data_IF_464503575438
#
_entry.id   IF_464503575438
#
_cell.length_a   1.000
_cell.length_b   1.000
_cell.length_c   1.000
_cell.angle_alpha   90.00
_cell.angle_beta   90.00
_cell.angle_gamma   90.00
#
_symmetry.space_group_name_H-M   'P 1'
#
loop_
_entity.id
_entity.type
_entity.pdbx_description
1 polymer ?
#
# COMPACT_ATOMS: atom_id res chain seq x y z
N UNK A 1 9.14 -8.45 -16.24
CA UNK A 1 8.81 -8.16 -14.72
C UNK A 1 7.59 -7.58 -13.94
N UNK A 2 7.74 -6.38 -14.16
CA UNK A 2 6.60 -5.66 -13.97
C UNK A 2 4.91 -6.30 -13.58
N UNK A 3 4.06 -7.10 -14.98
CA UNK A 3 3.32 -7.63 -14.78
C UNK A 3 2.97 -8.79 -14.37
N UNK A 4 4.32 -9.76 -14.32
CA UNK A 4 4.66 -10.65 -13.48
C UNK A 4 4.05 -10.62 -12.18
N UNK A 5 5.17 -9.69 -11.34
CA UNK A 5 5.02 -8.97 -10.14
C UNK A 5 3.83 -8.67 -9.97
N UNK A 6 2.62 -8.19 -10.64
CA UNK A 6 1.70 -7.83 -9.89
C UNK A 6 0.73 -9.02 -9.87
N UNK A 7 0.96 -10.28 -11.26
CA UNK A 7 0.06 -11.28 -10.84
C UNK A 7 0.44 -12.32 -9.68
N UNK A 8 2.03 -11.99 -9.19
CA UNK A 8 2.18 -12.48 -8.36
C UNK A 8 1.84 -12.20 -6.92
N UNK A 9 1.54 -10.35 -6.96
CA UNK A 9 0.42 -10.31 -5.64
C UNK A 9 -0.73 -10.37 -5.56
N UNK A 10 -1.05 -10.65 -6.63
CA UNK A 10 -2.67 -11.79 -7.01
C UNK A 10 -3.84 -10.00 -7.37
N UNK A 11 -2.91 -9.05 -7.78
CA UNK A 11 -3.52 -8.00 -8.21
C UNK A 11 -5.19 -8.14 -8.76
N UNK A 12 -6.22 -7.62 -8.65
CA UNK A 12 -7.49 -7.52 -9.43
C UNK A 12 -7.12 -7.41 -10.68
N UNK A 13 -6.38 -6.52 -11.43
CA UNK A 13 -5.85 -6.16 -12.86
C UNK A 13 -4.65 -5.62 -13.36
N UNK A 14 -4.51 -5.37 -14.15
CA UNK A 14 -3.34 -4.21 -14.46
C UNK A 14 -2.88 -3.45 -15.50
N UNK A 15 -2.92 -1.95 -15.35
CA UNK A 15 -3.42 -1.21 -16.63
C UNK A 15 -1.93 -1.66 -17.86
N UNK A 16 -2.59 -0.95 -18.84
CA UNK A 16 -1.44 -1.19 -19.98
C UNK A 16 -1.97 0.03 -20.46
N UNK A 17 -0.80 0.96 -21.67
CA UNK A 17 -0.81 1.67 -22.61
C UNK A 17 -0.81 1.39 -23.58
N UNK A 18 -1.51 1.11 -24.99
CA UNK A 18 -1.85 0.37 -26.21
C UNK A 18 -1.02 0.92 -26.82
N UNK A 19 -0.16 0.84 -28.33
CA UNK A 19 0.09 1.70 -29.34
C UNK A 19 0.74 0.31 -30.20
N UNK A 20 1.06 1.16 -31.43
CA UNK A 20 1.56 0.17 -32.72
C UNK A 20 2.73 0.75 -33.17
N UNK A 21 3.40 -0.18 -33.89
CA UNK A 21 4.59 0.17 -34.37
C UNK A 21 4.50 0.15 -35.93
N UNK A 22 5.28 0.77 -36.88
CA UNK A 22 5.39 1.32 -37.69
C UNK A 22 4.82 0.08 -38.75
N UNK A 23 5.57 -1.38 -38.25
CA UNK A 23 5.41 -2.04 -39.12
C UNK A 23 3.99 -3.01 -38.66
N UNK A 24 3.31 -2.85 -37.49
CA UNK A 24 1.60 -3.14 -37.40
C UNK A 24 1.78 -3.91 -36.02
N UNK A 25 2.86 -4.20 -35.19
CA UNK A 25 2.90 -4.78 -34.26
C UNK A 25 2.13 -3.96 -32.81
N UNK A 26 1.33 -4.45 -31.93
CA UNK A 26 0.45 -3.74 -30.96
C UNK A 26 1.95 -4.01 -29.46
N UNK A 27 2.29 -2.93 -29.58
CA UNK A 27 3.42 -2.87 -27.69
C UNK A 27 2.57 -1.73 -26.71
N UNK A 28 3.04 -2.24 -25.75
CA UNK A 28 3.38 -1.73 -24.41
C UNK A 28 3.96 -0.11 -24.36
N UNK A 29 3.36 1.20 -24.36
CA UNK A 29 4.15 2.32 -23.62
C UNK A 29 3.40 3.53 -23.73
N UNK A 30 3.63 3.73 -22.71
CA UNK A 30 2.90 4.72 -22.35
C UNK A 30 3.18 6.27 -22.63
N UNK A 31 4.61 6.50 -22.90
CA UNK A 31 4.98 7.69 -23.57
C UNK A 31 4.88 8.04 -24.80
N UNK A 32 4.91 9.17 -25.26
CA UNK A 32 5.16 9.18 -26.55
C UNK A 32 6.31 9.13 -27.82
N UNK A 33 7.28 9.08 -27.10
CA UNK A 33 8.37 8.58 -27.19
C UNK A 33 9.24 7.42 -26.36
N UNK A 34 10.43 7.03 -27.04
CA UNK A 34 11.41 6.10 -25.86
C UNK A 34 11.73 6.30 -25.06
N UNK A 35 12.07 7.92 -24.99
CA UNK A 35 13.26 8.36 -24.08
C UNK A 35 13.85 8.26 -22.57
N UNK A 36 12.40 8.54 -22.20
CA UNK A 36 12.52 8.34 -20.58
C UNK A 36 12.59 6.52 -19.92
N UNK A 37 12.17 5.65 -20.93
CA UNK A 37 11.99 4.66 -20.28
C UNK A 37 12.57 3.43 -21.26
N UNK A 38 13.34 4.05 -21.86
CA UNK A 38 14.56 2.84 -22.91
C UNK A 38 15.51 3.31 -23.29
N UNK A 39 16.85 2.63 -23.49
CA UNK A 39 18.21 3.10 -24.37
C UNK A 39 18.49 3.50 -25.37
N UNK A 40 17.10 4.08 -26.06
CA UNK A 40 17.28 4.56 -27.48
C UNK A 40 18.21 5.53 -27.91
N UNK A 41 18.04 6.75 -26.71
CA UNK A 41 19.25 7.21 -27.08
C UNK A 41 20.80 7.33 -27.24
N UNK A 42 21.36 6.31 -26.63
CA UNK A 42 22.44 5.46 -26.73
C UNK A 42 22.55 4.72 -28.01
N UNK A 43 21.02 3.73 -28.41
CA UNK A 43 21.20 2.38 -29.25
C UNK A 43 20.86 2.94 -30.99
N UNK A 44 19.85 4.42 -31.00
CA UNK A 44 19.34 4.95 -31.79
C UNK A 44 19.15 6.28 -31.97
N UNK A 45 20.29 7.36 -31.36
CA UNK A 45 20.30 8.07 -30.93
C UNK A 45 19.93 9.41 -32.15
N UNK A 46 19.65 9.29 -33.44
CA UNK A 46 19.21 10.21 -34.38
C UNK A 46 17.34 9.86 -34.68
N UNK A 47 17.13 8.98 -33.99
CA UNK A 47 15.90 8.37 -33.85
C UNK A 47 15.42 8.36 -32.51
N UNK A 48 15.84 9.16 -31.58
CA UNK A 48 15.30 9.08 -29.79
C UNK A 48 14.08 10.09 -29.67
N UNK A 49 14.05 11.19 -30.64
CA UNK A 49 12.78 12.32 -30.24
C UNK A 49 11.47 11.60 -31.56
N UNK A 50 11.96 11.32 -32.24
CA UNK A 50 10.70 10.69 -33.22
C UNK A 50 9.75 9.42 -32.07
N UNK A 51 8.26 9.96 -32.59
CA UNK A 51 7.34 8.81 -31.68
C UNK A 51 7.64 7.29 -31.25
N UNK A 52 7.34 6.95 -30.32
CA UNK A 52 7.36 5.68 -30.29
C UNK A 52 6.56 4.26 -31.30
N UNK A 53 5.46 5.00 -31.64
CA UNK A 53 4.93 4.00 -33.16
C UNK A 53 5.57 4.06 -35.07
N UNK A 54 6.56 5.14 -34.71
CA UNK A 54 7.06 5.53 -35.81
C UNK A 54 8.13 4.27 -35.97
N UNK A 55 8.56 3.55 -34.81
CA UNK A 55 9.70 2.39 -35.21
C UNK A 55 9.08 0.88 -35.38
N UNK A 56 9.86 0.80 -36.43
CA UNK A 56 9.45 -0.72 -36.67
C UNK A 56 10.03 -1.58 -34.93
N UNK A 57 9.39 -3.09 -34.96
CA UNK A 57 9.19 -3.98 -34.05
C UNK A 57 10.46 -4.96 -34.17
N UNK A 58 11.03 -4.66 -34.82
CA UNK A 58 12.44 -5.38 -35.25
C UNK A 58 13.21 -4.35 -34.31
N UNK A 59 13.11 -2.95 -34.47
CA UNK A 59 14.40 -2.00 -33.64
C UNK A 59 13.81 -2.10 -32.01
N UNK A 60 12.38 -1.34 -31.72
CA UNK A 60 11.89 -1.79 -30.27
C UNK A 60 12.38 -2.86 -29.56
N UNK A 61 12.14 -3.98 -30.45
CA UNK A 61 12.73 -5.17 -29.44
C UNK A 61 14.26 -5.08 -29.09
N UNK A 62 14.97 -4.60 -29.74
CA UNK A 62 16.46 -4.12 -28.95
C UNK A 62 17.08 -3.58 -28.09
N UNK A 63 15.58 -2.99 -28.25
CA UNK A 63 16.21 -1.79 -26.54
C UNK A 63 15.70 -2.41 -25.38
N UNK A 64 16.45 -2.05 -24.45
CA UNK A 64 16.87 -1.85 -22.90
C UNK A 64 15.61 -1.51 -22.42
N UNK A 65 14.77 -1.78 -21.93
CA UNK A 65 13.53 -0.94 -21.70
C UNK A 65 13.47 -0.94 -19.39
N UNK A 66 15.06 -1.05 -19.28
CA UNK A 66 14.38 -1.74 -18.14
C UNK A 66 15.48 -1.10 -16.91
N UNK A 67 16.72 -0.50 -17.71
CA UNK A 67 17.66 -0.41 -16.70
C UNK A 67 17.26 0.96 -16.46
N UNK A 68 16.62 1.95 -17.14
CA UNK A 68 16.35 3.61 -17.03
C UNK A 68 15.78 3.20 -15.24
N UNK A 69 14.75 2.03 -14.77
CA UNK A 69 14.41 2.17 -13.61
C UNK A 69 15.66 1.81 -12.32
N UNK A 70 16.74 1.46 -12.84
CA UNK A 70 17.42 1.50 -11.82
C UNK A 70 18.65 2.42 -11.87
N UNK A 71 19.04 3.48 -12.65
CA UNK A 71 19.39 4.46 -13.03
C UNK A 71 18.49 5.96 -12.58
N UNK A 72 17.15 5.78 -12.43
CA UNK A 72 16.57 7.20 -12.24
C UNK A 72 16.02 6.63 -10.66
N UNK A 73 15.68 5.58 -10.56
CA UNK A 73 15.12 5.12 -9.11
C UNK A 73 13.78 6.29 -8.90
N UNK A 74 13.19 5.58 -9.60
CA UNK A 74 11.67 6.93 -9.57
C UNK A 74 10.88 6.82 -8.53
N UNK A 75 11.13 5.39 -7.88
CA UNK A 75 10.31 5.58 -6.55
C UNK A 75 10.81 5.40 -5.37
N UNK A 76 12.13 5.39 -5.22
CA UNK A 76 13.83 5.21 -3.98
C UNK A 76 13.29 3.55 -3.59
N UNK A 77 12.79 2.46 -4.25
CA UNK A 77 12.77 0.97 -4.10
C UNK A 77 14.14 0.54 -4.40
N UNK A 78 15.04 0.88 -5.53
CA UNK A 78 15.79 0.02 -6.01
C UNK A 78 16.83 -0.55 -5.21
N UNK A 79 17.24 0.14 -4.08
CA UNK A 79 18.27 0.11 -2.94
C UNK A 79 17.30 -1.03 -1.66
N UNK A 80 15.92 -1.68 -2.30
CA UNK A 80 15.35 -2.54 -1.30
C UNK A 80 15.01 -3.86 -2.26
N UNK A 81 15.78 -3.77 -3.82
CA UNK A 81 15.33 -4.45 -4.03
C UNK A 81 16.15 -6.19 -4.49
N UNK A 82 15.88 -7.53 -4.33
CA UNK A 82 16.64 -8.73 -4.39
C UNK A 82 17.57 -8.95 -5.43
N UNK A 83 18.89 -9.39 -5.07
CA UNK A 83 19.47 -8.87 -6.13
C UNK A 83 19.25 -9.91 -7.42
N UNK A 84 18.58 -11.08 -7.33
CA UNK A 84 17.74 -11.50 -8.69
C UNK A 84 16.69 -10.48 -9.12
N UNK A 85 15.90 -10.23 -8.17
CA UNK A 85 14.96 -9.45 -8.98
C UNK A 85 15.72 -7.37 -9.55
N UNK A 86 16.89 -6.87 -9.08
CA UNK A 86 17.55 -6.14 -9.73
C UNK A 86 18.25 -6.83 -11.01
N UNK A 87 18.51 -8.44 -11.08
CA UNK A 87 19.20 -8.42 -12.36
C UNK A 87 18.29 -8.57 -13.69
N UNK A 88 17.04 -9.35 -13.01
CA UNK A 88 15.81 -9.11 -14.08
C UNK A 88 15.43 -8.03 -14.82
N UNK A 89 15.43 -6.71 -13.69
CA UNK A 89 15.06 -5.31 -14.08
C UNK A 89 15.65 -4.74 -14.88
N UNK A 90 17.34 -4.93 -14.92
CA UNK A 90 18.17 -4.21 -15.40
C UNK A 90 17.83 -4.69 -17.19
N UNK A 91 17.63 -5.87 -17.23
CA UNK A 91 17.48 -6.43 -18.65
C UNK A 91 15.98 -6.67 -19.35
N UNK A 92 15.17 -6.13 -19.35
CA UNK A 92 13.96 -6.00 -19.60
C UNK A 92 13.61 -5.14 -21.11
N UNK A 93 13.08 -6.08 -21.95
CA UNK A 93 12.77 -5.56 -23.40
C UNK A 93 11.23 -4.82 -23.35
N UNK A 94 11.11 -4.31 -24.49
CA UNK A 94 9.67 -3.83 -24.58
C UNK A 94 8.71 -4.25 -24.85
N UNK A 95 7.39 -4.45 -23.63
CA UNK A 95 6.64 -5.90 -24.14
C UNK A 95 5.47 -5.74 -24.89
N UNK A 96 5.04 -7.14 -25.39
CA UNK A 96 3.92 -6.66 -26.88
C UNK A 96 2.18 -6.87 -26.27
N UNK A 97 1.28 -6.75 -27.04
CA UNK A 97 0.30 -6.95 -26.11
C UNK A 97 0.27 -8.48 -26.09
N UNK A 98 0.45 -9.09 -27.17
CA UNK A 98 0.30 -10.48 -27.10
C UNK A 98 1.37 -11.07 -25.41
N UNK A 99 2.15 -10.95 -25.74
CA UNK A 99 3.03 -11.36 -24.37
C UNK A 99 2.41 -10.61 -22.71
N UNK A 100 1.99 -9.49 -22.91
CA UNK A 100 0.65 -9.08 -21.82
C UNK A 100 -0.42 -10.23 -21.53
N UNK A 101 -0.92 -10.63 -22.78
CA UNK A 101 -2.27 -11.21 -22.92
C UNK A 101 -1.39 -12.78 -22.29
N UNK A 102 -0.63 -13.53 -22.62
CA UNK A 102 -0.10 -14.52 -22.19
C UNK A 102 0.10 -14.64 -20.64
N UNK A 103 1.05 -13.42 -20.21
CA UNK A 103 1.35 -12.85 -18.74
C UNK A 103 -0.16 -13.11 -17.43
N UNK A 104 -1.36 -12.52 -18.71
CA UNK A 104 -2.61 -12.48 -18.07
C UNK A 104 -3.70 -13.41 -18.38
N UNK A 105 -3.13 -14.64 -18.81
CA UNK A 105 -3.50 -16.06 -18.58
C UNK A 105 -4.64 -16.10 -17.41
N UNK A 106 -5.87 -16.06 -17.18
CA UNK A 106 -6.43 -16.73 -15.56
C UNK A 106 -7.43 -15.58 -15.46
N UNK A 107 -7.56 -15.04 -14.51
CA UNK A 107 -8.35 -14.32 -13.43
C UNK A 107 -7.96 -12.62 -13.46
N UNK A 108 -7.15 -12.06 -14.12
CA UNK A 108 -6.43 -10.86 -14.48
C UNK A 108 -7.49 -9.88 -15.05
N UNK A 109 -7.54 -8.98 -14.47
CA UNK A 109 -8.47 -7.94 -15.63
C UNK A 109 -7.53 -7.19 -15.93
N UNK A 110 -8.08 -6.66 -17.54
CA UNK A 110 -7.13 -5.64 -18.09
C UNK A 110 -7.77 -4.62 -18.56
N UNK A 111 -7.12 -3.32 -17.98
CA UNK A 111 -7.53 -1.99 -18.06
C UNK A 111 -6.40 -1.31 -19.38
N UNK A 112 -7.14 -1.62 -20.74
CA UNK A 112 -6.49 -0.46 -21.67
C UNK A 112 -6.74 0.67 -21.89
N UNK A 113 -5.60 1.12 -22.46
CA UNK A 113 -6.08 2.57 -22.90
C UNK A 113 -5.37 2.31 -24.00
N UNK A 114 -5.42 3.12 -25.59
CA UNK A 114 -5.01 3.32 -26.89
C UNK A 114 -4.44 4.61 -26.95
N UNK A 115 -3.39 4.60 -27.59
CA UNK A 115 -2.99 5.60 -28.06
C UNK A 115 -3.07 6.37 -29.52
N UNK A 116 -3.40 7.72 -29.76
CA UNK A 116 -3.88 8.06 -31.14
C UNK A 116 -2.36 7.73 -31.61
N UNK A 117 -2.44 7.43 -33.46
CA UNK A 117 -0.98 7.16 -34.10
C UNK A 117 -1.16 8.77 -34.50
N UNK A 118 0.37 8.76 -35.41
CA UNK A 118 0.67 10.28 -36.54
C UNK A 118 -0.07 9.99 -37.19
N UNK A 119 -0.31 10.93 -37.84
CA UNK A 119 -1.30 11.19 -39.26
C UNK A 119 -0.48 10.73 -40.61
N UNK A 120 0.83 10.54 -40.56
CA UNK A 120 1.75 9.58 -41.49
C UNK A 120 1.70 8.04 -41.20
N UNK A 121 0.95 7.97 -40.17
CA UNK A 121 1.37 6.27 -39.52
C UNK A 121 0.35 5.80 -40.41
N UNK A 122 0.78 4.43 -41.20
CA UNK A 122 0.16 3.73 -41.83
C UNK A 122 -0.98 2.66 -41.19
N UNK A 123 -1.10 2.32 -39.92
CA UNK A 123 -2.14 1.95 -39.41
C UNK A 123 -2.87 2.92 -38.22
N UNK A 124 -3.08 4.03 -38.89
CA UNK A 124 -3.67 5.32 -38.11
C UNK A 124 -5.35 5.17 -38.09
N UNK A 125 -5.81 4.28 -39.46
CA UNK A 125 -7.21 4.37 -39.45
C UNK A 125 -7.66 2.79 -38.98
N UNK A 126 -6.44 2.00 -38.73
CA UNK A 126 -7.10 0.27 -38.57
C UNK A 126 -6.06 -0.22 -37.08
N UNK A 127 -5.51 0.65 -36.10
CA UNK A 127 -4.94 0.49 -35.14
C UNK A 127 -5.89 -0.22 -33.98
N UNK A 128 -7.27 0.33 -34.04
CA UNK A 128 -8.57 -0.16 -32.93
C UNK A 128 -8.85 -1.76 -33.29
N UNK A 129 -8.70 -1.67 -34.64
CA UNK A 129 -9.12 -3.11 -35.12
C UNK A 129 -8.05 -3.86 -35.05
N UNK A 130 -6.92 -3.57 -35.20
CA UNK A 130 -5.54 -4.46 -35.07
C UNK A 130 -5.69 -5.24 -32.80
N UNK A 131 -5.51 -3.82 -32.71
CA UNK A 131 -5.59 -4.00 -30.88
C UNK A 131 -6.89 -4.74 -30.32
N UNK A 132 -8.19 -4.67 -31.42
CA UNK A 132 -9.48 -5.52 -31.18
C UNK A 132 -9.33 -7.41 -31.18
N UNK A 133 -8.38 -7.48 -32.48
CA UNK A 133 -8.42 -8.79 -32.89
C UNK A 133 -7.43 -9.17 -32.19
N UNK A 134 -6.12 -8.81 -31.83
CA UNK A 134 -5.07 -9.21 -31.07
C UNK A 134 -5.99 -9.72 -29.59
N UNK A 135 -6.84 -9.26 -28.99
CA UNK A 135 -7.57 -9.43 -27.69
C UNK A 135 -8.34 -10.85 -27.74
N UNK A 136 -9.01 -10.45 -29.54
CA UNK A 136 -10.11 -11.66 -29.65
C UNK A 136 -9.44 -12.96 -29.96
N UNK A 137 -8.44 -12.93 -30.29
CA UNK A 137 -7.32 -13.95 -30.53
C UNK A 137 -6.62 -14.79 -29.72
N UNK A 138 -6.42 -13.90 -28.69
CA UNK A 138 -5.59 -14.91 -27.62
C UNK A 138 -6.62 -15.12 -26.54
N UNK A 139 -7.85 -15.25 -26.80
CA UNK A 139 -8.94 -16.08 -25.62
C UNK A 139 -8.60 -15.26 -24.76
N UNK A 140 -8.80 -14.60 -24.44
CA UNK A 140 -8.87 -13.46 -23.00
C UNK A 140 -9.75 -13.19 -22.52
N UNK A 141 -10.39 -13.47 -21.45
CA UNK A 141 -12.13 -13.56 -20.60
C UNK A 141 -12.46 -12.22 -21.52
N UNK A 142 -13.34 -12.01 -21.98
CA UNK A 142 -14.18 -10.77 -23.08
C UNK A 142 -14.37 -9.82 -21.53
N UNK A 143 -15.23 -10.43 -20.29
CA UNK A 143 -15.45 -9.70 -19.40
C UNK A 143 -14.29 -9.32 -18.56
N UNK A 144 -13.11 -10.04 -18.93
CA UNK A 144 -12.07 -9.06 -17.95
C UNK A 144 -11.08 -7.82 -18.60
N UNK A 145 -12.14 -7.34 -19.77
CA UNK A 145 -11.41 -6.49 -20.63
C UNK A 145 -11.92 -4.85 -19.88
N UNK A 146 -11.30 -4.14 -19.82
CA UNK A 146 -12.02 -2.58 -19.26
C UNK A 146 -11.79 -1.61 -20.75
N UNK A 147 -12.64 -1.56 -21.27
CA UNK A 147 -12.04 -0.57 -22.99
C UNK A 147 -12.54 0.47 -22.79
N UNK A 148 -11.39 1.13 -22.54
CA UNK A 148 -11.45 3.15 -21.80
C UNK A 148 -12.18 3.62 -23.61
N UNK A 149 -11.52 3.28 -24.94
CA UNK A 149 -11.41 4.08 -25.89
C UNK A 149 -13.14 4.72 -26.43
N UNK A 150 -13.06 5.52 -26.44
CA UNK A 150 -14.48 5.73 -26.64
C UNK A 150 -14.66 6.06 -28.25
N UNK A 151 -14.36 5.90 -29.25
CA UNK A 151 -13.88 5.78 -30.80
C UNK A 151 -14.42 4.11 -31.27
N UNK A 152 -14.94 4.24 -31.69
CA UNK A 152 -15.61 2.90 -32.42
C UNK A 152 -16.58 2.33 -31.57
N UNK A 153 -16.89 3.07 -30.31
CA UNK A 153 -17.47 1.82 -29.59
C UNK A 153 -18.55 0.95 -29.46
N UNK A 154 -19.42 1.94 -30.37
CA UNK A 154 -20.58 0.93 -30.96
C UNK A 154 -20.32 -0.27 -32.24
N UNK A 155 -18.84 -0.68 -32.71
CA UNK A 155 -18.30 -1.50 -32.97
C UNK A 155 -17.81 -2.43 -32.28
N UNK A 156 -16.96 -1.89 -31.15
CA UNK A 156 -16.84 -2.80 -30.31
C UNK A 156 -18.04 -3.47 -29.50
N UNK A 157 -18.81 -2.87 -29.37
CA UNK A 157 -19.89 -3.65 -28.57
C UNK A 157 -20.26 -4.68 -29.49
N UNK A 158 -20.65 -4.64 -30.43
CA UNK A 158 -21.16 -5.25 -31.70
C UNK A 158 -20.26 -6.84 -31.87
N UNK A 159 -18.87 -6.44 -31.79
CA UNK A 159 -18.35 -7.38 -32.23
C UNK A 159 -17.45 -7.89 -30.64
N UNK A 160 -17.46 -7.53 -29.48
CA UNK A 160 -16.60 -7.78 -28.29
C UNK A 160 -17.86 -7.56 -27.14
N UNK A 161 -19.07 -8.26 -26.96
CA UNK A 161 -20.37 -7.57 -26.59
C UNK A 161 -19.96 -7.97 -24.81
N UNK A 162 -18.83 -8.74 -24.71
CA UNK A 162 -18.67 -8.88 -22.81
C UNK A 162 -17.72 -7.88 -22.57
N UNK A 163 -16.89 -7.22 -23.29
CA UNK A 163 -15.72 -6.52 -23.03
C UNK A 163 -17.01 -5.32 -22.08
N UNK A 164 -16.24 -5.13 -20.99
CA UNK A 164 -16.65 -3.94 -19.94
C UNK A 164 -16.27 -2.33 -20.47
N UNK A 165 -17.14 -2.02 -20.66
CA UNK A 165 -17.50 -0.48 -21.06
C UNK A 165 -17.09 0.65 -20.18
N UNK A 166 -15.59 1.24 -20.17
CA UNK A 166 -15.61 2.16 -19.58
C UNK A 166 -15.23 3.76 -20.27
N UNK A 167 -15.94 4.36 -19.07
CA UNK A 167 -15.11 5.77 -19.91
C UNK A 167 -14.33 6.45 -19.05
N UNK A 168 -12.96 7.03 -19.95
CA UNK A 168 -11.77 7.97 -19.32
C UNK A 168 -12.65 9.56 -19.22
N UNK A 169 -13.25 9.66 -19.39
CA UNK A 169 -13.78 10.87 -19.38
C UNK A 169 -14.92 11.05 -18.20
N UNK A 170 -14.95 12.48 -17.72
CA UNK A 170 -16.13 12.50 -16.74
C UNK A 170 -17.46 12.79 -17.58
N UNK A 171 -18.53 11.88 -17.16
CA UNK A 171 -19.99 12.40 -17.98
C UNK A 171 -21.40 12.34 -17.07
N UNK A 172 -22.18 12.51 -17.75
CA UNK A 172 -23.23 12.53 -16.94
C UNK A 172 -23.74 11.04 -17.21
N UNK A 173 -24.36 11.01 -15.78
CA UNK A 173 -25.23 9.75 -16.13
C UNK A 173 -26.30 9.18 -17.49
N UNK A 174 -26.81 9.93 -17.75
CA UNK A 174 -27.48 10.24 -19.06
C UNK A 174 -26.82 9.82 -20.10
N UNK A 175 -25.82 10.46 -19.90
CA UNK A 175 -24.90 9.99 -21.17
C UNK A 175 -24.01 8.31 -21.04
N UNK A 176 -23.53 8.33 -20.06
CA UNK A 176 -23.00 6.59 -19.72
C UNK A 176 -24.40 5.62 -20.43
N UNK A 177 -25.32 5.95 -19.97
CA UNK A 177 -26.69 4.94 -19.90
C UNK A 177 -26.78 4.92 -21.30
N UNK A 178 -26.53 5.81 -22.29
CA UNK A 178 -27.06 5.70 -23.35
C UNK A 178 -25.27 5.16 -24.28
N UNK A 179 -24.60 5.29 -23.73
CA UNK A 179 -22.99 4.53 -23.94
C UNK A 179 -22.81 3.14 -23.77
N UNK A 180 -24.17 2.39 -23.08
CA UNK A 180 -23.86 1.32 -22.26
C UNK A 180 -22.68 1.66 -21.42
N UNK A 181 -22.43 1.93 -20.82
CA UNK A 181 -21.31 2.14 -19.80
C UNK A 181 -21.53 2.44 -18.95
N UNK A 182 -20.88 1.37 -17.82
CA UNK A 182 -21.10 0.99 -16.55
C UNK A 182 -19.59 1.01 -15.81
N UNK A 183 -18.70 1.57 -16.14
CA UNK A 183 -17.48 1.60 -15.47
C UNK A 183 -16.87 3.22 -15.46
N UNK A 184 -16.33 3.82 -14.92
CA UNK A 184 -15.67 5.26 -15.14
C UNK A 184 -14.37 4.95 -14.41
N UNK A 185 -12.92 5.60 -15.55
CA UNK A 185 -11.94 5.21 -14.93
C UNK A 185 -11.26 7.27 -14.99
N UNK A 186 -11.13 7.41 -13.65
CA UNK A 186 -10.36 8.74 -13.92
C UNK A 186 -9.88 9.35 -12.63
N UNK A 187 -9.31 10.32 -13.01
CA UNK A 187 -8.01 10.83 -12.36
C UNK A 187 -9.28 11.63 -11.28
N UNK A 188 -8.68 11.15 -9.64
CA UNK A 188 -9.13 11.45 -8.65
C UNK A 188 -9.48 12.76 -8.52
N UNK A 189 -9.12 13.86 -8.86
CA UNK A 189 -9.13 15.22 -9.19
C UNK A 189 -10.03 15.36 -9.27
N UNK A 190 -10.47 14.96 -10.18
CA UNK A 190 -12.00 15.25 -11.29
C UNK A 190 -13.09 14.94 -10.38
N UNK A 191 -13.20 14.29 -9.48
CA UNK A 191 -14.59 13.78 -8.91
C UNK A 191 -14.97 13.64 -7.33
N UNK A 192 -16.04 14.49 -7.11
CA UNK A 192 -16.20 15.08 -5.72
C UNK A 192 -16.72 13.64 -5.10
N UNK A 193 -17.01 14.02 -3.97
CA UNK A 193 -17.74 12.64 -3.03
C UNK A 193 -19.16 12.62 -3.66
N UNK A 194 -20.02 13.68 -3.80
CA UNK A 194 -21.64 13.99 -4.52
C UNK A 194 -20.96 13.02 -6.15
N UNK A 195 -20.34 12.98 -6.73
CA UNK A 195 -19.96 12.37 -8.11
C UNK A 195 -20.22 10.78 -7.61
N UNK A 196 -18.96 10.50 -6.48
CA UNK A 196 -19.18 9.18 -6.82
C UNK A 196 -20.31 8.50 -5.20
N UNK A 197 -21.37 9.14 -4.84
CA UNK A 197 -22.40 8.84 -4.53
C UNK A 197 -23.86 8.74 -5.46
N UNK A 198 -23.49 9.84 -6.71
CA UNK A 198 -24.52 9.31 -7.67
C UNK A 198 -23.95 8.44 -8.48
N UNK A 199 -22.69 8.06 -8.70
CA UNK A 199 -22.81 7.05 -9.86
C UNK A 199 -22.61 5.86 -8.98
N UNK A 200 -22.85 5.76 -7.92
CA UNK A 200 -23.16 4.20 -6.79
C UNK A 200 -24.85 4.19 -6.97
N UNK A 201 -24.87 5.17 -6.66
CA UNK A 201 -26.67 4.96 -6.36
C UNK A 201 -27.12 4.55 -7.96
N UNK A 202 -26.84 4.63 -8.90
CA UNK A 202 -26.84 4.81 -10.51
C UNK A 202 -26.04 2.99 -11.22
N UNK A 203 -25.56 2.57 -9.88
CA UNK A 203 -24.99 1.17 -10.33
C UNK A 203 -24.01 1.07 -11.13
N UNK A 204 -23.07 2.34 -11.29
CA UNK A 204 -22.17 2.78 -11.84
C UNK A 204 -20.54 2.49 -10.97
N UNK A 205 -19.41 1.44 -11.74
CA UNK A 205 -18.35 1.34 -10.62
C UNK A 205 -17.32 2.15 -10.93
N UNK A 206 -16.50 3.40 -10.36
CA UNK A 206 -15.60 3.75 -10.11
C UNK A 206 -14.67 3.33 -10.01
N UNK A 207 -13.26 3.19 -10.63
CA UNK A 207 -11.92 3.48 -10.96
C UNK A 207 -11.25 4.80 -11.01
N UNK A 208 -10.35 5.02 -9.67
CA UNK A 208 -9.72 6.28 -9.68
C UNK A 208 -8.31 5.94 -10.08
N UNK A 209 -7.74 7.18 -10.54
CA UNK A 209 -6.14 7.17 -10.52
C UNK A 209 -5.08 8.48 -10.19
N UNK A 210 -3.87 8.29 -10.13
CA UNK A 210 -2.89 7.16 -9.58
C UNK A 210 -2.55 7.35 -8.45
N UNK A 211 -2.94 6.87 -7.55
CA UNK A 211 -3.10 6.85 -5.92
C UNK A 211 -2.36 5.98 -5.77
N UNK A 212 -0.80 6.57 -5.01
CA UNK A 212 -0.03 5.76 -4.63
C UNK A 212 0.19 5.62 -2.57
N UNK A 213 -0.07 6.71 -2.01
CA UNK A 213 -0.24 6.96 -0.70
C UNK A 213 -1.38 6.25 0.09
N UNK A 214 -1.21 6.04 1.51
CA UNK A 214 -2.16 5.21 2.04
C UNK A 214 -3.50 6.00 2.52
N UNK A 215 -3.14 7.05 2.59
CA UNK A 215 -3.65 8.24 3.74
C UNK A 215 -4.86 8.56 2.27
N UNK A 216 -4.55 8.59 1.21
CA UNK A 216 -5.24 8.75 -0.24
C UNK A 216 -6.11 7.82 -0.16
N UNK A 217 -5.67 6.52 -0.32
CA UNK A 217 -6.23 5.24 -0.83
C UNK A 217 -7.26 5.15 0.45
N UNK A 218 -6.89 5.14 1.68
CA UNK A 218 -8.16 5.33 3.19
C UNK A 218 -9.71 6.21 2.46
N UNK A 219 -9.58 7.78 2.20
CA UNK A 219 -10.01 8.21 1.78
C UNK A 219 -11.20 7.82 1.20
N UNK A 220 -10.38 7.43 -0.08
CA UNK A 220 -11.12 7.02 -1.34
C UNK A 220 -12.11 5.62 -1.23
N UNK A 221 -11.45 5.08 -0.29
CA UNK A 221 -12.22 3.69 0.40
C UNK A 221 -13.38 4.17 0.97
N UNK A 222 -13.18 5.19 1.67
CA UNK A 222 -14.48 5.85 2.65
C UNK A 222 -15.49 6.28 1.87
N UNK A 223 -14.52 6.68 0.84
CA UNK A 223 -16.21 7.92 -0.03
C UNK A 223 -16.80 6.50 -0.96
N UNK A 224 -16.42 5.38 -0.81
CA UNK A 224 -17.10 4.00 -1.53
C UNK A 224 -16.71 3.93 -3.46
N UNK A 225 -15.58 4.26 -3.53
CA UNK A 225 -14.84 4.25 -4.62
C UNK A 225 -14.64 2.75 -4.63
N UNK A 226 -14.76 2.18 -5.87
CA UNK A 226 -15.05 0.66 -6.20
C UNK A 226 -13.43 0.17 -6.35
N UNK A 227 -12.69 0.73 -6.95
CA UNK A 227 -11.17 0.07 -7.27
C UNK A 227 -10.19 1.37 -7.75
N UNK A 228 -8.98 1.47 -7.22
CA UNK A 228 -8.16 2.49 -7.65
C UNK A 228 -6.71 1.95 -8.59
N UNK A 229 -6.10 2.73 -9.35
CA UNK A 229 -4.69 2.42 -10.16
C UNK A 229 -4.05 2.84 -9.60
N UNK A 230 -3.00 1.70 -9.02
CA UNK A 230 -1.76 2.39 -8.13
C UNK A 230 -0.12 2.11 -8.65
N UNK A 231 0.62 2.53 -8.40
CA UNK A 231 2.11 1.96 -8.76
C UNK A 231 2.75 1.47 -7.53
N UNK A 232 1.83 1.88 -6.34
CA UNK A 232 2.77 1.65 -4.99
C UNK A 232 1.75 0.67 -4.98
N UNK A 233 1.07 -0.89 -5.29
CA UNK A 233 0.24 -1.82 -4.87
C UNK A 233 0.68 -2.68 -3.87
N UNK A 234 1.99 -2.83 -3.92
CA UNK A 234 2.49 -3.66 -2.83
C UNK A 234 2.65 -2.84 -0.78
N UNK A 235 2.25 -1.86 -0.83
CA UNK A 235 1.95 -0.90 0.19
C UNK A 235 0.43 -0.70 0.39
N UNK A 236 -0.15 -0.64 -0.78
CA UNK A 236 -1.59 -0.45 -0.37
C UNK A 236 -2.21 -1.59 -0.08
N UNK A 237 -1.93 -2.91 -0.62
CA UNK A 237 -2.58 -3.69 -0.41
C UNK A 237 -2.42 -4.50 1.35
N UNK A 238 -1.35 -3.70 2.05
CA UNK A 238 -1.36 -3.95 2.97
C UNK A 238 -1.85 -3.38 4.26
N UNK A 239 -2.72 -2.63 3.53
CA UNK A 239 -3.86 -1.44 4.46
C UNK A 239 -4.74 -2.50 4.83
N UNK A 240 -5.17 -2.72 6.17
CA UNK A 240 -6.19 -3.69 6.93
C UNK A 240 -7.61 -3.07 6.86
N UNK A 241 -7.29 -2.15 6.97
CA UNK A 241 -8.53 -0.49 7.27
C UNK A 241 -7.78 0.78 6.62
N UNK A 242 -9.00 1.37 6.76
CA UNK A 242 -8.93 3.38 6.30
C UNK A 242 -7.90 3.42 7.39
N UNK A 243 -6.91 4.39 6.97
CA UNK A 243 -6.09 4.88 7.99
C UNK A 243 -6.94 6.08 8.77
N UNK A 244 -6.72 6.27 10.19
CA UNK A 244 -7.36 7.73 10.31
C UNK A 244 -6.23 8.85 10.38
N UNK A 245 -6.66 9.81 9.57
CA UNK A 245 -6.32 11.24 9.38
C UNK A 245 -6.49 12.20 9.93
N UNK A 246 -5.91 13.09 10.58
CA UNK A 246 -6.35 14.16 11.58
C UNK A 246 -5.77 15.44 10.83
N UNK A 247 -6.74 16.35 10.40
CA UNK A 247 -6.14 17.72 9.67
C UNK A 247 -5.00 18.17 11.48
N UNK A 248 -4.00 18.66 10.84
CA UNK A 248 -2.79 19.08 11.86
C UNK A 248 -3.34 20.13 12.90
N UNK A 249 -4.54 21.00 12.62
CA UNK A 249 -5.41 21.91 13.08
C UNK A 249 -6.16 21.69 14.22
N UNK A 250 -6.66 20.29 13.58
CA UNK A 250 -7.49 19.60 14.76
C UNK A 250 -6.59 18.94 15.35
N UNK A 251 -5.60 18.15 15.16
CA UNK A 251 -4.89 17.69 16.58
C UNK A 251 -4.28 18.52 17.26
N UNK A 252 -3.87 19.56 16.85
CA UNK A 252 -3.18 21.10 17.71
C UNK A 252 -4.19 21.25 18.62
N UNK A 253 -5.49 21.57 18.54
CA UNK A 253 -6.52 21.85 19.05
C UNK A 253 -7.21 21.05 19.84
N UNK A 254 -6.85 19.41 19.91
CA UNK A 254 -7.28 18.23 20.52
C UNK A 254 -6.12 18.68 21.95
N UNK A 255 -5.00 18.49 21.35
CA UNK A 255 -3.69 18.44 22.25
C UNK A 255 -3.72 19.64 23.30
N UNK A 256 -3.85 20.69 22.63
CA UNK A 256 -4.24 22.54 23.78
C UNK A 256 -5.52 22.06 24.46
N UNK A 257 -6.52 21.41 24.38
CA UNK A 257 -7.52 21.38 24.84
C UNK A 257 -7.56 20.37 25.51
N UNK A 258 -6.90 19.07 25.80
CA UNK A 258 -6.43 18.28 26.41
C UNK A 258 -5.15 18.51 27.57
N UNK A 259 -4.39 19.47 26.96
CA UNK A 259 -3.64 20.16 28.00
C UNK A 259 -4.42 21.08 28.99
N UNK A 260 -5.25 21.88 28.93
CA UNK A 260 -6.12 23.13 28.82
C UNK A 260 -7.32 21.81 30.54
N UNK A 261 -7.21 20.73 30.13
CA UNK A 261 -8.65 19.91 30.77
C UNK A 261 -7.36 19.50 31.70
N UNK A 262 -6.19 18.97 31.69
CA UNK A 262 -5.70 18.66 32.43
C UNK A 262 -5.15 19.38 33.16
N UNK A 263 -4.76 21.19 32.78
CA UNK A 263 -3.92 21.83 34.00
C UNK A 263 -5.35 22.15 35.16
N UNK A 264 -7.03 22.27 34.44
CA UNK A 264 -7.66 22.82 35.13
C UNK A 264 -8.32 21.44 36.02
N UNK A 265 -7.81 19.86 35.79
CA UNK A 265 -8.01 19.15 36.89
C UNK A 265 -6.80 19.33 37.83
N UNK A 266 -5.32 19.49 37.26
CA UNK A 266 -4.19 19.64 38.46
C UNK A 266 -4.64 20.70 39.67
N UNK A 267 -4.74 21.73 38.91
CA UNK A 267 -5.65 22.86 39.65
C UNK A 267 -6.39 22.52 40.78
N UNK A 268 -7.77 22.11 40.14
CA UNK A 268 -8.72 21.61 41.34
C UNK A 268 -8.50 20.84 42.20
N UNK A 269 -7.36 19.44 41.59
CA UNK A 269 -7.26 18.37 42.54
C UNK A 269 -6.02 19.35 44.00
N UNK A 270 -5.08 20.39 43.42
CA UNK A 270 -4.08 21.33 45.01
C UNK A 270 -5.27 22.09 45.05
N UNK A 271 -6.37 22.61 44.83
CA UNK A 271 -7.47 23.41 45.46
C UNK A 271 -8.15 22.49 46.80
N UNK A 272 -8.18 21.33 45.94
CA UNK A 272 -9.47 20.01 46.85
C UNK A 272 -7.99 19.75 48.25
N UNK A 273 -7.34 19.05 47.97
CA UNK A 273 -6.18 18.85 48.78
C UNK A 273 -5.90 20.06 49.77
N UNK A 274 -5.81 21.21 49.46
CA UNK A 274 -5.50 22.66 50.24
C UNK A 274 -6.58 22.50 51.73
N UNK A 275 -7.55 22.28 50.48
CA UNK A 275 -9.29 22.05 51.44
C UNK A 275 -9.01 21.33 52.30
N UNK A 276 -9.24 20.41 51.90
CA UNK A 276 -8.92 18.78 53.13
C UNK A 276 -7.43 18.89 53.97
N UNK A 277 -6.57 19.27 54.01
CA UNK A 277 -5.67 19.81 54.81
C UNK A 277 -5.62 20.99 55.44
N UNK A 278 -6.43 22.01 55.01
CA UNK A 278 -6.65 23.50 55.86
C UNK A 278 -7.47 22.83 56.95
N UNK A 279 -8.41 21.88 56.35
CA UNK A 279 -9.11 21.61 57.77
C UNK A 279 -8.23 21.06 58.77
N UNK A 280 -7.40 20.56 58.74
CA UNK A 280 -6.49 19.80 59.67
C UNK A 280 -5.52 21.11 60.23
N UNK A 281 -5.45 22.30 60.16
CA UNK A 281 -4.79 23.25 61.25
C UNK A 281 -5.17 23.62 61.79
N UNK A 282 -5.61 23.27 63.08
CA UNK A 282 -5.75 23.94 64.05
C UNK A 282 -4.94 22.72 65.35
N UNK A 283 -3.42 22.62 64.80
CA UNK A 283 -2.38 21.63 65.38
C UNK A 283 -1.44 22.72 66.24
N UNK A 284 -2.06 22.53 67.60
CA UNK A 284 -1.02 23.35 68.72
C UNK A 284 -0.08 22.91 68.90
N UNK A 285 1.25 23.85 68.60
CA UNK A 285 2.36 23.03 68.92
C UNK A 285 3.35 22.64 69.99
N UNK A 286 2.16 22.89 71.28
CA UNK A 286 2.83 22.32 72.52
C UNK A 286 2.10 20.87 72.56
N UNK A 287 0.82 20.33 72.03
CA UNK A 287 0.96 18.93 71.94
C UNK A 287 2.35 18.07 71.51
N UNK A 288 2.65 18.46 70.29
CA UNK A 288 3.97 17.82 69.63
C UNK A 288 5.45 17.54 71.08
N UNK A 289 5.57 19.41 71.38
CA UNK A 289 6.78 18.84 72.19
C UNK A 289 6.53 18.28 73.50
N UNK A 290 5.34 17.88 73.83
CA UNK A 290 4.70 17.08 75.09
C UNK A 290 5.19 15.61 74.70
N UNK A 291 5.09 14.97 73.52
CA UNK A 291 5.00 13.75 73.04
C UNK A 291 6.30 13.34 72.82
N UNK A 292 7.11 14.29 72.38
CA UNK A 292 8.41 14.36 71.95
C UNK A 292 9.48 14.41 73.59
N UNK A 293 8.90 14.36 74.36
CA UNK A 293 9.75 14.91 76.02
C UNK A 293 9.56 13.34 76.78
N UNK A 294 8.24 12.44 76.28
CA UNK A 294 7.98 11.43 77.05
C UNK A 294 8.29 10.05 76.11
N UNK A 295 9.72 10.05 76.58
CA UNK A 295 9.86 8.25 76.95
C UNK A 295 9.97 7.70 75.27
N UNK A 296 11.17 7.69 74.44
CA UNK A 296 12.14 6.72 74.56
C UNK A 296 13.32 6.23 75.36
N UNK A 297 13.16 5.23 76.03
CA UNK A 297 14.21 4.23 76.71
C UNK A 297 14.85 3.34 75.72
N UNK A 298 16.40 3.02 75.39
CA UNK A 298 17.18 2.52 74.46
C UNK A 298 17.01 1.24 74.63
N UNK A 299 16.28 0.56 74.53
CA UNK A 299 16.62 -1.02 73.70
C UNK A 299 16.80 -1.51 72.29
N UNK A 300 16.30 -0.79 71.39
CA UNK A 300 16.19 -1.05 69.98
C UNK A 300 17.37 -0.98 69.16
N UNK A 301 18.40 0.20 69.67
CA UNK A 301 20.12 0.67 68.79
C UNK A 301 20.36 -0.69 68.92
N UNK A 302 20.76 -1.53 69.56
CA UNK A 302 21.24 -3.04 70.17
C UNK A 302 21.39 -4.04 68.73
N UNK A 303 20.32 -3.82 68.11
CA UNK A 303 19.36 -5.10 67.72
C UNK A 303 20.52 -4.99 66.08
N UNK A 304 20.24 -3.61 65.59
CA UNK A 304 20.92 -3.22 64.26
C UNK A 304 22.64 -3.00 64.06
N UNK A 305 23.12 -3.01 64.88
CA UNK A 305 24.65 -3.36 64.51
C UNK A 305 25.09 -4.61 64.43
N UNK A 306 24.61 -5.70 65.16
CA UNK A 306 24.81 -6.67 64.94
C UNK A 306 24.73 -7.01 63.34
N UNK A 307 23.15 -7.00 62.56
CA UNK A 307 23.05 -7.38 61.66
C UNK A 307 23.37 -6.58 59.80
N UNK A 308 24.57 -5.11 60.61
CA UNK A 308 25.05 -4.60 59.59
C UNK A 308 27.02 -5.23 59.41
N UNK A 309 27.17 -5.65 60.58
CA UNK A 309 28.63 -5.89 60.57
C UNK A 309 29.11 -7.92 59.46
N UNK A 310 27.64 -7.94 59.40
CA UNK A 310 27.88 -9.21 59.01
C UNK A 310 27.30 -9.14 57.44
N UNK A 311 26.88 -8.57 56.70
CA UNK A 311 26.52 -8.12 55.32
C UNK A 311 27.71 -7.25 54.48
N UNK A 312 29.05 -7.06 55.51
CA UNK A 312 29.75 -6.01 55.00
C UNK A 312 31.08 -7.27 54.64
N UNK A 313 31.30 -8.40 54.76
CA UNK A 313 32.38 -9.41 54.39
C UNK A 313 32.00 -10.06 53.10
N UNK A 314 30.68 -9.81 52.84
CA UNK A 314 30.57 -10.98 51.32
C UNK A 314 30.43 -10.55 50.21
N UNK A 315 30.75 -8.93 49.98
CA UNK A 315 30.42 -8.23 48.75
C UNK A 315 32.13 -7.47 48.56
N UNK A 316 32.86 -8.36 48.60
CA UNK A 316 34.14 -8.39 47.65
C UNK A 316 34.55 -9.25 46.98
N UNK A 317 35.00 -8.82 45.51
CA UNK A 317 35.25 -9.80 44.41
C UNK A 317 34.03 -10.20 43.36
N UNK A 318 34.03 -9.59 42.48
CA UNK A 318 34.18 -9.47 40.82
C UNK A 318 33.58 -10.91 39.84
N UNK A 319 32.66 -10.15 38.78
CA UNK A 319 32.51 -11.23 37.60
C UNK A 319 32.04 -12.16 37.37
N UNK A 320 31.62 -12.17 35.88
CA UNK A 320 30.89 -11.92 34.83
C UNK A 320 29.88 -12.18 34.27
N UNK A 321 29.17 -11.50 33.26
CA UNK A 321 28.51 -11.71 32.06
C UNK A 321 26.96 -12.40 31.99
N UNK A 322 26.25 -11.76 31.44
CA UNK A 322 25.03 -11.42 30.53
C UNK A 322 23.59 -11.80 30.70
N UNK A 323 22.56 -10.43 31.37
CA UNK A 323 20.88 -10.70 31.40
C UNK A 323 21.08 -9.23 30.25
N UNK A 324 20.32 -9.08 29.44
CA UNK A 324 18.88 -10.36 29.37
C UNK A 324 18.24 -9.61 28.08
N UNK A 325 17.29 -9.80 27.33
CA UNK A 325 15.95 -9.70 26.53
C UNK A 325 15.18 -10.28 27.08
N UNK A 326 14.13 -9.92 27.86
CA UNK A 326 12.63 -10.05 27.61
C UNK A 326 11.36 -9.45 28.66
N UNK A 327 11.01 -8.72 28.75
CA UNK A 327 9.51 -8.55 29.20
C UNK A 327 8.37 -9.63 29.05
N UNK A 328 8.04 -10.38 30.35
CA UNK A 328 6.59 -10.64 30.57
C UNK A 328 6.13 -11.56 29.40
N UNK A 329 5.53 -12.32 30.38
CA UNK A 329 3.94 -12.77 30.38
C UNK A 329 3.24 -13.82 30.03
N UNK A 330 2.85 -14.53 30.19
CA UNK A 330 2.03 -15.55 29.61
C UNK A 330 1.44 -16.95 30.46
N UNK A 331 0.42 -16.52 30.88
CA UNK A 331 -0.70 -17.59 31.98
C UNK A 331 -0.09 -18.88 31.50
N UNK A 332 -0.62 -20.06 31.94
CA UNK A 332 -0.61 -21.34 31.65
C UNK A 332 -1.67 -22.01 32.71
N UNK A 333 -2.84 -22.21 32.42
CA UNK A 333 -3.39 -23.16 33.18
C UNK A 333 -3.36 -24.92 32.63
N UNK A 334 -3.78 -25.47 34.39
CA UNK A 334 -3.29 -26.77 34.43
C UNK A 334 -3.82 -27.60 33.27
N UNK A 335 -2.95 -28.95 32.79
CA UNK A 335 -3.52 -30.27 33.57
C UNK A 335 -2.72 -31.41 33.10
N UNK A 336 -2.26 -32.10 33.87
CA UNK A 336 -1.33 -33.31 33.72
C UNK A 336 -1.90 -34.55 32.83
N UNK A 337 -1.39 -35.23 31.83
CA UNK A 337 -0.94 -36.62 32.26
C UNK A 337 0.15 -37.33 31.33
N UNK A 338 0.82 -38.56 31.82
CA UNK A 338 2.15 -38.65 31.69
C UNK A 338 2.71 -39.97 30.74
N UNK A 339 3.33 -39.52 29.84
CA UNK A 339 4.25 -40.42 28.64
C UNK A 339 4.22 -41.89 29.67
N UNK A 340 4.40 -42.65 29.19
CA UNK A 340 5.50 -43.91 29.11
C UNK A 340 5.41 -44.89 27.82
N UNK A 341 6.60 -45.50 27.65
CA UNK A 341 7.55 -45.63 26.35
C UNK A 341 7.60 -46.50 25.63
N UNK A 342 7.93 -46.34 24.22
CA UNK A 342 8.35 -47.13 23.25
C UNK A 342 8.78 -48.73 23.43
N UNK A 343 8.08 -49.48 22.69
CA UNK A 343 8.89 -50.89 22.09
C UNK A 343 8.31 -51.39 20.68
N UNK A 344 9.07 -51.79 19.89
CA UNK A 344 9.12 -52.05 18.50
C UNK A 344 8.78 -53.58 18.00
N UNK A 345 8.60 -53.59 16.91
CA UNK A 345 7.25 -53.68 15.60
C UNK A 345 7.34 -55.22 15.34
N UNK A 346 6.43 -55.14 14.23
CA UNK A 346 5.87 -56.61 13.72
C UNK A 346 4.68 -56.85 12.93
N UNK A 347 4.67 -57.33 11.75
CA UNK A 347 3.82 -57.98 10.72
C UNK A 347 2.59 -58.27 11.00
N UNK A 348 2.07 -58.18 9.49
CA UNK A 348 1.14 -58.58 9.05
C UNK A 348 -0.02 -58.70 8.35
N UNK A 349 -0.37 -59.27 7.29
CA UNK A 349 -1.49 -59.10 6.39
C UNK A 349 -2.87 -58.31 6.62
N UNK A 350 -3.63 -57.91 5.94
CA UNK A 350 -4.08 -58.14 4.40
C UNK A 350 -4.53 -57.07 4.24
#
# INVERSE_FOLDING_TARGET
MSFQKAREQKLYGVQADVTISLDGVPFLMHDATLRRTTNVEEALPELAHQPASMFNWTDLKQLNAGEWFLKTDPFWTVRSLPASDYREAQNQSICTLTELLELAKGNMTLLLNLWELPRDHPYRSTFFNITLDTLLRSGHPQHLVMWLPSRQRPLVQKVAPGFQQTSDVKETVASLRRGHIQKLNLRYTQVSSQDIRDCSAWNLSVNLYTVNEPWLFSLLWCSGVQSVTSDNSHTLSKVPSPVWIMAPDEYCLIWITADLVSFTLIVGIFILQKWRLGNIRTYNPEQIMLSAAVRRTSRDVKIMKEKLIFSEISDGVENTDDLSMCSENGFSNDVLTPMEPKTRPGRGGR
#
